data_IF_269413191717
#
_entry.id   IF_269413191717
#
_cell.length_a   1.000
_cell.length_b   1.000
_cell.length_c   1.000
_cell.angle_alpha   90.00
_cell.angle_beta   90.00
_cell.angle_gamma   90.00
#
_symmetry.space_group_name_H-M   'P 1'
#
loop_
_entity.id
_entity.type
_entity.pdbx_description
1 polymer ?
#
# COMPACT_ATOMS: atom_id res chain seq x y z
N UNK A 1 -14.93 15.00 15.71
CA UNK A 1 -14.67 13.41 14.58
C UNK A 1 -15.72 13.68 13.69
N UNK A 2 -15.57 13.30 12.36
CA UNK A 2 -16.48 13.70 10.97
C UNK A 2 -17.84 12.56 11.39
N UNK A 3 -19.33 12.99 11.61
CA UNK A 3 -20.12 12.46 11.49
C UNK A 3 -20.27 11.28 9.96
N UNK A 4 -19.29 11.08 9.04
CA UNK A 4 -19.80 9.88 8.37
C UNK A 4 -18.63 8.96 9.04
N UNK A 5 -17.85 8.93 9.47
CA UNK A 5 -16.93 8.00 10.53
C UNK A 5 -17.52 7.33 11.25
N UNK A 6 -18.57 8.18 12.45
CA UNK A 6 -19.81 7.93 13.55
C UNK A 6 -20.45 6.93 12.96
N UNK A 7 -21.12 7.20 11.84
CA UNK A 7 -22.06 6.63 10.88
C UNK A 7 -21.60 5.16 10.54
N UNK A 8 -20.27 5.42 9.76
CA UNK A 8 -19.21 4.14 9.85
C UNK A 8 -19.37 2.76 11.12
N UNK A 9 -19.05 3.65 12.15
CA UNK A 9 -18.48 3.13 13.19
C UNK A 9 -20.29 2.30 13.65
N UNK A 10 -21.18 2.82 13.86
CA UNK A 10 -22.79 2.72 13.85
C UNK A 10 -23.37 1.16 12.95
N UNK A 11 -22.83 1.21 11.72
CA UNK A 11 -23.30 0.18 10.84
C UNK A 11 -21.66 -1.02 10.75
N UNK A 12 -20.81 -0.40 11.56
CA UNK A 12 -19.76 -1.76 11.14
C UNK A 12 -19.96 -2.94 11.62
N UNK A 13 -21.63 -3.04 12.52
CA UNK A 13 -21.42 -4.12 13.47
C UNK A 13 -22.64 -4.84 12.18
N UNK A 14 -23.20 -4.60 10.66
CA UNK A 14 -23.39 -5.25 9.68
C UNK A 14 -25.09 -5.69 10.03
N UNK A 15 -25.70 -4.92 10.97
CA UNK A 15 -27.20 -4.61 10.83
C UNK A 15 -27.86 -3.70 10.62
N UNK A 16 -29.05 -3.75 10.53
CA UNK A 16 -29.96 -2.79 10.43
C UNK A 16 -30.06 -1.96 11.63
N UNK A 17 -29.86 -0.44 11.06
CA UNK A 17 -30.06 1.24 11.80
C UNK A 17 -30.58 1.67 11.14
N UNK A 18 -32.02 2.40 11.47
CA UNK A 18 -32.78 3.32 11.32
C UNK A 18 -31.98 4.58 10.80
N UNK A 19 -32.74 5.25 9.81
CA UNK A 19 -31.74 6.89 9.70
C UNK A 19 -32.29 7.89 10.75
N UNK A 20 -33.24 7.42 11.54
CA UNK A 20 -34.06 8.14 12.51
C UNK A 20 -32.87 8.08 13.92
N UNK A 21 -32.70 6.58 14.35
CA UNK A 21 -32.02 6.49 15.55
C UNK A 21 -30.25 6.97 15.11
N UNK A 22 -30.07 6.60 13.99
CA UNK A 22 -28.38 7.03 13.55
C UNK A 22 -28.61 9.08 14.04
N UNK A 23 -29.66 9.62 13.48
CA UNK A 23 -29.71 10.88 13.91
C UNK A 23 -29.55 11.04 15.30
N UNK A 24 -30.74 10.87 15.41
CA UNK A 24 -30.74 10.91 17.02
C UNK A 24 -29.34 10.39 18.12
N UNK A 25 -28.61 10.03 17.87
CA UNK A 25 -27.28 9.61 18.66
C UNK A 25 -26.13 10.47 17.85
N UNK A 26 -26.43 10.75 16.87
CA UNK A 26 -25.19 12.37 16.33
C UNK A 26 -25.74 13.09 16.23
N UNK A 27 -26.98 13.50 16.75
CA UNK A 27 -27.75 15.01 16.88
C UNK A 27 -28.05 15.82 15.34
N UNK A 28 -28.47 14.71 14.42
CA UNK A 28 -28.56 15.02 12.79
C UNK A 28 -29.98 15.01 12.50
N UNK A 29 -30.24 15.55 11.33
CA UNK A 29 -31.71 14.99 10.76
C UNK A 29 -31.46 13.65 9.75
N UNK A 30 -32.48 12.44 9.79
CA UNK A 30 -32.44 12.22 8.97
C UNK A 30 -32.02 12.37 7.50
N UNK A 31 -32.46 13.46 7.09
CA UNK A 31 -31.95 13.91 5.64
C UNK A 31 -30.67 13.89 5.51
N UNK A 32 -29.77 14.46 6.60
CA UNK A 32 -28.09 14.34 6.53
C UNK A 32 -27.68 12.71 6.77
N UNK A 33 -28.27 12.35 7.60
CA UNK A 33 -27.87 10.93 7.54
C UNK A 33 -27.81 10.21 6.47
N UNK A 34 -29.22 10.68 5.21
CA UNK A 34 -29.06 9.83 4.10
C UNK A 34 -27.87 10.64 3.19
N UNK A 35 -27.87 11.95 3.04
CA UNK A 35 -26.38 12.68 2.53
C UNK A 35 -25.15 11.56 2.83
N UNK A 36 -25.31 11.64 4.30
CA UNK A 36 -23.68 10.85 4.65
C UNK A 36 -23.55 9.49 4.25
N UNK A 37 -24.51 8.70 3.77
CA UNK A 37 -24.54 7.26 3.42
C UNK A 37 -24.79 7.25 2.02
N UNK A 38 -25.24 8.30 1.03
CA UNK A 38 -24.67 8.27 -0.36
C UNK A 38 -23.12 9.05 -0.40
N UNK A 39 -22.96 9.66 0.28
CA UNK A 39 -21.37 9.92 0.10
C UNK A 39 -20.13 8.72 0.60
N UNK A 40 -20.74 8.03 1.45
CA UNK A 40 -20.23 6.76 1.91
C UNK A 40 -20.07 5.78 0.61
N UNK A 41 -21.21 5.63 0.40
CA UNK A 41 -21.43 4.84 -1.07
C UNK A 41 -20.39 4.77 -2.30
N UNK A 42 -20.49 6.28 -2.25
CA UNK A 42 -19.37 6.83 -3.48
C UNK A 42 -18.02 6.55 -2.91
N UNK A 43 -17.77 6.32 -2.04
CA UNK A 43 -16.55 6.16 -1.53
C UNK A 43 -16.07 4.48 -1.80
N UNK A 44 -16.99 3.81 -1.96
CA UNK A 44 -16.86 1.91 -1.59
C UNK A 44 -17.36 1.63 -0.87
N UNK A 45 -18.04 2.29 0.19
CA UNK A 45 -18.88 1.35 1.31
C UNK A 45 -20.48 0.88 0.62
N UNK A 46 -20.59 -0.74 0.43
CA UNK A 46 -21.79 -1.23 0.68
C UNK A 46 -22.77 -1.13 1.19
N UNK A 47 -23.48 -0.07 1.53
CA UNK A 47 -24.53 0.03 2.19
C UNK A 47 -25.89 -0.03 1.34
N UNK A 48 -26.35 -1.19 2.24
CA UNK A 48 -28.16 -0.97 1.56
C UNK A 48 -28.89 -0.14 2.37
N UNK A 49 -30.18 0.26 1.85
CA UNK A 49 -30.93 0.78 2.40
C UNK A 49 -32.10 0.50 2.16
N UNK A 50 -33.14 -0.03 3.00
CA UNK A 50 -34.41 -1.20 3.12
C UNK A 50 -35.02 -0.20 3.78
N UNK A 51 -36.64 0.18 2.88
CA UNK A 51 -37.90 0.74 3.37
C UNK A 51 -38.19 0.35 4.59
N UNK A 52 -38.29 1.06 5.21
CA UNK A 52 -39.19 0.77 7.07
C UNK A 52 -37.90 -0.45 8.16
N UNK A 53 -36.81 -0.30 7.46
CA UNK A 53 -35.65 -1.25 8.20
C UNK A 53 -34.72 -0.44 8.22
N UNK A 54 -34.18 0.60 7.29
CA UNK A 54 -33.06 1.79 7.55
C UNK A 54 -31.94 1.22 7.00
N UNK A 55 -30.54 1.39 7.18
CA UNK A 55 -29.49 1.24 6.59
C UNK A 55 -28.41 0.26 7.69
N UNK A 56 -27.83 -0.70 6.28
CA UNK A 56 -26.99 -2.00 6.67
C UNK A 56 -25.62 -1.87 6.08
N UNK A 57 -24.68 -2.00 6.86
CA UNK A 57 -23.33 -2.30 5.95
C UNK A 57 -23.32 -3.61 5.56
N UNK A 58 -23.07 -4.19 4.45
CA UNK A 58 -22.94 -5.50 3.97
C UNK A 58 -21.68 -6.36 4.71
N UNK A 59 -21.75 -7.47 5.45
CA UNK A 59 -21.15 -8.21 6.24
C UNK A 59 -20.49 -7.57 7.45
N UNK A 60 -20.55 -6.17 8.13
CA UNK A 60 -19.78 -5.69 8.60
C UNK A 60 -18.84 -5.06 8.56
N UNK A 61 -17.73 -4.49 9.40
CA UNK A 61 -16.84 -3.83 8.84
C UNK A 61 -16.28 -3.99 10.46
N UNK A 62 -14.64 -4.38 10.72
CA UNK A 62 -13.73 -4.12 11.53
C UNK A 62 -13.19 -3.05 10.77
N UNK A 63 -13.25 -2.04 11.62
CA UNK A 63 -12.13 -0.50 11.46
C UNK A 63 -11.07 -0.72 12.17
N UNK A 64 -10.24 0.45 11.88
CA UNK A 64 -8.86 -0.20 12.20
C UNK A 64 -8.76 1.34 13.65
N UNK A 65 -8.09 0.33 14.59
CA UNK A 65 -7.82 0.83 15.97
C UNK A 65 -6.30 0.80 16.76
N UNK A 66 -5.91 2.29 16.70
CA UNK A 66 -4.49 2.14 17.11
C UNK A 66 -4.54 2.07 18.63
N UNK A 67 -5.37 1.48 19.69
CA UNK A 67 -4.66 0.66 20.70
C UNK A 67 -4.48 -0.95 20.33
N UNK A 68 -5.64 -1.31 19.63
CA UNK A 68 -5.41 -2.59 18.91
C UNK A 68 -4.00 -2.82 18.43
N UNK A 69 -3.60 -2.20 17.32
CA UNK A 69 -2.36 -1.94 16.57
C UNK A 69 -1.24 -1.92 17.78
N UNK A 70 -1.22 -1.48 18.76
CA UNK A 70 -0.14 -0.95 19.64
C UNK A 70 -0.38 -2.20 20.34
N UNK A 71 -1.16 -2.92 21.06
CA UNK A 71 -1.11 -4.19 21.45
C UNK A 71 -0.45 -5.39 21.07
N UNK A 72 -0.57 -5.58 19.64
CA UNK A 72 0.14 -6.46 18.86
C UNK A 72 1.18 -6.00 18.34
N UNK A 73 1.71 -4.24 18.31
CA UNK A 73 3.41 -4.09 18.17
C UNK A 73 3.97 -3.92 19.36
N UNK A 74 5.28 -4.23 19.04
CA UNK A 74 6.39 -3.49 20.00
C UNK A 74 6.46 -2.25 20.26
N UNK A 75 5.83 -1.57 19.08
CA UNK A 75 6.92 -0.11 18.90
C UNK A 75 6.15 0.77 19.09
N UNK A 76 7.54 1.95 19.51
CA UNK A 76 6.88 2.88 20.02
C UNK A 76 6.40 4.47 19.19
N UNK A 77 6.71 3.83 17.64
CA UNK A 77 6.28 4.87 16.85
C UNK A 77 4.42 5.75 17.03
N UNK A 78 5.09 6.92 16.47
CA UNK A 78 3.98 7.96 16.56
C UNK A 78 2.79 7.70 15.44
N UNK A 79 1.60 6.88 15.87
CA UNK A 79 0.56 6.75 14.98
C UNK A 79 -0.39 7.90 14.61
N UNK A 80 -0.69 8.18 13.77
CA UNK A 80 -2.23 8.32 13.22
C UNK A 80 -3.46 7.55 12.26
N UNK A 81 -4.33 8.23 12.60
CA UNK A 81 -5.59 6.90 12.44
C UNK A 81 -6.51 8.20 11.18
N UNK A 82 -6.60 8.26 10.38
CA UNK A 82 -7.78 9.17 9.53
C UNK A 82 -8.68 8.31 8.80
N UNK A 83 -10.14 8.50 9.30
CA UNK A 83 -11.34 7.91 8.44
C UNK A 83 -10.86 7.94 6.96
N UNK A 84 -10.70 9.15 6.61
CA UNK A 84 -10.82 10.09 5.39
C UNK A 84 -9.90 10.74 5.16
N UNK A 85 -8.80 10.84 4.40
CA UNK A 85 -7.63 11.44 3.52
C UNK A 85 -7.52 11.78 2.28
N UNK A 86 -6.99 12.97 1.42
CA UNK A 86 -6.76 12.44 0.15
C UNK A 86 -5.78 11.33 -0.51
N UNK A 87 -4.61 11.49 0.76
CA UNK A 87 -3.33 10.67 0.43
C UNK A 87 -2.62 10.51 1.54
N UNK A 88 -2.01 9.60 2.19
CA UNK A 88 -0.96 9.05 3.32
C UNK A 88 0.32 9.61 3.37
N UNK A 89 0.60 9.65 2.06
CA UNK A 89 1.82 9.94 1.17
C UNK A 89 1.35 11.88 1.04
N UNK A 90 0.98 12.11 0.31
CA UNK A 90 0.70 13.84 0.35
C UNK A 90 0.60 14.70 1.59
N UNK A 91 -0.05 13.70 2.96
CA UNK A 91 0.08 14.29 4.08
C UNK A 91 1.18 14.28 5.03
N UNK A 92 2.27 13.55 4.64
CA UNK A 92 3.52 13.49 5.47
C UNK A 92 4.53 14.30 4.79
N UNK A 93 4.48 14.68 2.93
CA UNK A 93 5.04 15.33 2.37
C UNK A 93 4.64 16.75 2.54
N UNK A 94 3.51 16.55 3.04
CA UNK A 94 2.65 18.15 3.41
C UNK A 94 3.31 18.66 4.42
N UNK A 95 3.93 18.26 5.84
CA UNK A 95 4.74 18.38 6.98
C UNK A 95 5.78 18.08 7.03
N UNK A 96 6.41 17.42 6.06
CA UNK A 96 8.25 17.86 5.71
C UNK A 96 8.10 19.11 5.36
N UNK A 97 7.44 19.69 4.33
CA UNK A 97 7.75 20.63 3.54
C UNK A 97 7.13 21.70 4.73
N UNK A 98 6.49 21.92 5.68
CA UNK A 98 5.60 23.04 6.79
C UNK A 98 7.19 22.86 8.07
N UNK A 99 7.99 22.29 7.58
CA UNK A 99 8.86 21.64 8.91
C UNK A 99 8.35 21.31 10.11
N UNK A 100 7.21 20.82 9.91
CA UNK A 100 6.65 20.72 11.97
C UNK A 100 7.80 19.13 11.90
N UNK A 101 8.38 19.02 13.24
CA UNK A 101 9.36 18.30 13.40
C UNK A 101 8.80 17.17 13.43
N UNK A 102 8.83 16.16 12.94
CA UNK A 102 8.51 14.52 12.50
C UNK A 102 9.75 14.16 13.24
N UNK A 103 8.99 13.05 14.03
CA UNK A 103 9.80 11.77 14.46
C UNK A 103 10.18 10.76 13.23
N UNK A 104 11.77 10.03 12.92
CA UNK A 104 11.29 9.50 12.60
C UNK A 104 11.17 8.05 12.74
N UNK A 105 10.15 7.23 11.67
CA UNK A 105 9.03 6.44 12.17
C UNK A 105 7.58 6.64 12.04
N UNK A 106 7.16 7.88 12.46
CA UNK A 106 6.02 8.81 12.15
C UNK A 106 5.53 8.10 11.50
N UNK A 107 3.87 7.65 11.59
CA UNK A 107 3.02 6.54 10.57
C UNK A 107 1.47 6.96 10.50
N UNK A 108 1.42 7.35 9.16
CA UNK A 108 -0.34 7.85 9.07
C UNK A 108 -1.05 6.38 8.66
N UNK A 109 -2.17 6.00 9.12
CA UNK A 109 -2.75 5.13 8.68
C UNK A 109 -4.33 5.82 8.01
N UNK A 110 -4.79 5.45 6.98
CA UNK A 110 -5.97 5.65 6.86
C UNK A 110 -6.99 4.63 6.53
N UNK A 111 -8.61 4.48 6.94
CA UNK A 111 -9.51 3.56 6.24
C UNK A 111 -9.54 3.74 4.95
N UNK A 112 -9.68 5.61 4.00
CA UNK A 112 -9.76 5.30 3.03
C UNK A 112 -9.27 6.74 2.24
N UNK A 113 -8.32 6.75 1.15
CA UNK A 113 -7.63 7.72 0.23
C UNK A 113 -9.29 8.08 -0.93
N UNK A 114 -9.02 9.54 -1.21
CA UNK A 114 -9.90 10.00 -1.98
C UNK A 114 -9.07 10.34 -3.22
N UNK A 115 -7.74 10.00 -2.97
CA UNK A 115 -6.81 10.33 -3.97
C UNK A 115 -5.56 9.65 -4.02
N UNK A 116 -5.44 8.13 -3.64
CA UNK A 116 -4.99 7.69 -3.48
C UNK A 116 -3.76 7.45 -4.81
N UNK A 117 -2.59 7.77 -4.49
CA UNK A 117 -1.26 7.54 -5.47
C UNK A 117 -0.25 6.01 -5.77
N UNK A 118 0.05 5.97 -6.62
CA UNK A 118 0.68 5.35 -7.19
C UNK A 118 1.82 5.99 -8.15
N UNK A 119 2.87 5.20 -8.16
CA UNK A 119 3.81 5.69 -9.34
C UNK A 119 3.42 6.06 -10.86
N UNK A 120 3.93 7.28 -11.20
CA UNK A 120 3.64 7.58 -13.03
C UNK A 120 2.41 8.15 -13.26
N UNK A 121 1.62 8.94 -11.92
CA UNK A 121 0.37 9.13 -11.81
C UNK A 121 -0.79 8.01 -11.95
N UNK A 122 -0.20 7.26 -11.74
CA UNK A 122 -1.48 6.34 -11.79
C UNK A 122 -2.11 5.94 -10.15
N UNK A 123 -3.56 6.09 -10.32
CA UNK A 123 -4.28 5.95 -9.08
C UNK A 123 -3.99 4.73 -8.16
N UNK A 124 -4.36 4.89 -6.80
CA UNK A 124 -4.32 3.78 -5.94
C UNK A 124 -5.62 3.01 -5.49
N UNK A 125 -6.61 2.68 -5.83
CA UNK A 125 -7.55 2.04 -5.57
C UNK A 125 -7.60 1.97 -4.09
N UNK A 126 -8.31 2.81 -2.96
CA UNK A 126 -8.73 3.01 -2.40
C UNK A 126 -10.22 2.90 -0.91
N UNK A 127 -10.77 1.94 -1.30
CA UNK A 127 -12.20 1.81 -0.77
C UNK A 127 -11.82 1.96 0.79
N UNK A 128 -13.11 2.53 1.15
CA UNK A 128 -13.20 2.67 2.73
C UNK A 128 -13.45 1.38 3.60
N UNK A 129 -12.23 1.18 4.39
CA UNK A 129 -12.16 0.14 5.38
C UNK A 129 -11.73 -1.52 5.13
N UNK A 130 -11.17 -1.91 3.24
CA UNK A 130 -11.11 -2.47 2.67
C UNK A 130 -9.60 -3.11 2.27
N UNK A 131 -8.54 -1.96 2.93
CA UNK A 131 -7.22 -2.54 2.47
C UNK A 131 -5.90 -1.89 3.51
N UNK A 132 -4.99 -2.15 3.58
CA UNK A 132 -3.93 -1.09 4.04
C UNK A 132 -3.24 -0.16 3.35
N UNK A 133 -4.06 1.31 3.70
CA UNK A 133 -3.00 2.75 3.46
C UNK A 133 -2.05 3.04 4.90
N UNK A 134 -0.67 2.86 4.43
CA UNK A 134 0.00 3.13 5.21
C UNK A 134 1.25 3.92 4.35
N UNK A 135 1.25 5.30 5.35
CA UNK A 135 2.58 6.00 5.12
C UNK A 135 3.55 6.25 6.34
N UNK A 136 4.43 5.91 6.02
CA UNK A 136 5.85 5.77 7.67
C UNK A 136 6.89 7.18 7.14
N UNK A 137 7.35 8.06 7.75
CA UNK A 137 8.53 8.88 7.54
C UNK A 137 9.69 8.15 8.18
N UNK A 138 10.57 8.97 7.62
CA UNK A 138 11.88 7.74 7.69
C UNK A 138 12.63 9.31 7.05
N UNK A 139 13.80 9.33 7.91
CA UNK A 139 15.30 9.93 7.85
C UNK A 139 16.69 9.30 7.30
N UNK A 140 17.19 9.61 6.42
CA UNK A 140 18.67 9.10 6.28
C UNK A 140 19.44 10.14 5.59
N UNK A 141 20.91 10.21 6.14
CA UNK A 141 21.70 11.33 6.64
C UNK A 141 22.80 10.89 5.11
N UNK A 142 22.35 10.02 4.28
CA UNK A 142 23.37 9.91 3.17
C UNK A 142 22.89 10.57 1.65
N UNK A 143 21.68 11.88 1.70
CA UNK A 143 21.18 11.95 0.70
C UNK A 143 20.36 11.48 0.06
N UNK A 144 20.23 12.03 -1.21
CA UNK A 144 18.86 11.49 -1.97
C UNK A 144 19.15 10.01 -2.84
N UNK A 145 20.14 10.00 -3.15
CA UNK A 145 21.07 8.61 -3.67
C UNK A 145 20.78 7.71 -2.79
N UNK A 146 20.36 7.78 -1.36
CA UNK A 146 20.12 6.82 -0.42
C UNK A 146 18.85 6.44 -0.19
N UNK A 147 18.02 7.09 -1.10
CA UNK A 147 16.68 6.62 -1.41
C UNK A 147 16.93 5.47 -2.59
N UNK A 148 17.65 5.26 -3.08
CA UNK A 148 17.59 4.20 -4.19
C UNK A 148 18.00 2.80 -3.93
N UNK A 149 16.74 1.70 -4.41
CA UNK A 149 16.40 0.70 -3.87
C UNK A 149 15.77 0.47 -2.83
N UNK A 150 15.36 1.21 -2.00
CA UNK A 150 14.64 1.28 -0.73
C UNK A 150 13.23 0.91 -1.01
N UNK A 151 12.54 0.83 -2.11
CA UNK A 151 11.51 0.23 -2.56
C UNK A 151 11.76 -1.41 -2.58
N UNK A 152 12.66 -1.76 -2.85
CA UNK A 152 12.98 -3.10 -3.24
C UNK A 152 13.33 -3.25 -1.75
N UNK A 153 13.85 -2.93 -0.35
CA UNK A 153 13.89 -3.29 0.42
C UNK A 153 12.18 -3.53 1.21
N UNK A 154 12.06 -2.36 1.14
CA UNK A 154 10.48 -2.32 1.62
C UNK A 154 9.38 -3.42 1.03
N UNK A 155 9.17 -3.64 -0.17
CA UNK A 155 8.90 -5.15 -0.87
C UNK A 155 9.17 -6.40 -0.22
N UNK A 156 10.38 -6.33 0.17
CA UNK A 156 10.46 -7.70 1.03
C UNK A 156 9.96 -7.96 2.38
N UNK A 157 9.88 -6.86 3.15
CA UNK A 157 9.46 -5.92 4.52
C UNK A 157 7.98 -6.43 4.26
N UNK A 158 6.92 -6.19 2.94
CA UNK A 158 5.94 -6.51 2.99
C UNK A 158 5.20 -7.66 2.16
N UNK A 159 6.31 -8.53 1.85
CA UNK A 159 6.23 -10.09 1.24
C UNK A 159 6.76 -10.82 2.10
N UNK A 160 7.19 -10.73 3.34
CA UNK A 160 7.90 -11.63 4.44
C UNK A 160 6.22 -11.33 5.22
N UNK A 161 5.76 -9.84 5.59
CA UNK A 161 4.32 -9.91 6.50
C UNK A 161 3.44 -10.56 5.49
N UNK A 162 2.92 -10.96 4.51
CA UNK A 162 2.01 -11.09 3.51
C UNK A 162 2.01 -12.50 4.22
N UNK A 163 3.39 -13.58 3.50
CA UNK A 163 3.90 -14.68 3.95
C UNK A 163 3.36 -15.41 5.27
N UNK A 164 3.13 -14.57 6.11
CA UNK A 164 2.60 -15.18 7.24
C UNK A 164 1.28 -15.50 7.69
N UNK A 165 0.36 -14.49 6.70
CA UNK A 165 -0.74 -14.92 6.75
C UNK A 165 -1.63 -15.67 5.53
N UNK A 166 -0.87 -16.36 4.64
CA UNK A 166 -1.08 -17.23 3.58
C UNK A 166 -0.17 -18.47 3.43
N UNK A 167 -0.45 -19.06 2.97
CA UNK A 167 0.13 -20.60 2.63
C UNK A 167 0.81 -20.33 1.60
N UNK A 168 0.39 -19.43 0.46
CA UNK A 168 1.40 -18.80 -1.12
C UNK A 168 2.25 -17.88 -0.50
N UNK A 169 3.43 -18.14 -1.57
CA UNK A 169 4.76 -17.55 -1.44
C UNK A 169 4.29 -16.31 -2.34
N UNK A 170 4.61 -15.30 -1.64
CA UNK A 170 4.67 -13.88 -2.12
C UNK A 170 6.19 -13.61 -3.35
N UNK A 171 5.61 -12.78 -4.57
CA UNK A 171 6.80 -12.78 -5.79
C UNK A 171 7.23 -11.44 -5.94
N UNK A 172 8.33 -10.93 -5.80
CA UNK A 172 8.38 -9.30 -5.73
C UNK A 172 8.67 -9.28 -7.71
N UNK A 173 8.17 -7.87 -8.01
CA UNK A 173 8.05 -7.27 -9.22
C UNK A 173 8.81 -6.10 -9.45
N UNK A 174 9.75 -5.86 -9.73
CA UNK A 174 10.84 -4.56 -10.09
C UNK A 174 9.78 -3.40 -10.74
N UNK A 175 9.99 -1.91 -10.16
CA UNK A 175 11.03 -1.94 -8.89
C UNK A 175 10.25 -2.06 -7.69
N UNK A 176 8.76 -1.94 -7.50
CA UNK A 176 8.38 -2.16 -6.56
C UNK A 176 6.56 -2.64 -6.39
N UNK A 177 6.38 -3.85 -6.86
CA UNK A 177 4.91 -4.50 -6.43
C UNK A 177 5.17 -5.58 -6.20
N UNK A 178 4.43 -6.05 -5.27
CA UNK A 178 4.04 -7.78 -4.59
C UNK A 178 3.08 -8.54 -5.51
N UNK A 179 3.26 -9.41 -5.85
CA UNK A 179 2.61 -10.37 -6.58
C UNK A 179 2.47 -11.75 -5.96
N UNK A 180 0.96 -12.45 -5.94
CA UNK A 180 0.54 -13.75 -5.52
C UNK A 180 0.42 -14.39 -6.56
N UNK A 181 0.63 -15.03 -7.29
CA UNK A 181 0.25 -16.24 -8.38
C UNK A 181 0.17 -15.00 -9.48
N UNK A 182 1.25 -14.16 -9.86
CA UNK A 182 1.33 -13.48 -10.89
C UNK A 182 0.67 -11.75 -10.81
N UNK A 183 -0.39 -12.26 -9.98
CA UNK A 183 -1.47 -11.23 -9.42
C UNK A 183 -1.21 -10.14 -8.67
N UNK A 184 -1.04 -8.79 -8.63
CA UNK A 184 -0.35 -7.71 -8.36
C UNK A 184 -1.33 -7.50 -6.40
N UNK A 185 -0.92 -7.56 -5.28
CA UNK A 185 -0.95 -7.50 -3.97
C UNK A 185 -1.12 -6.30 -3.25
N UNK A 186 0.14 -6.14 -4.12
CA UNK A 186 0.99 -4.83 -2.96
C UNK A 186 1.50 -3.88 -3.79
N UNK A 187 1.39 -2.65 -3.90
CA UNK A 187 2.39 -1.74 -4.07
C UNK A 187 3.18 -0.68 -3.25
N UNK A 188 4.03 -0.03 -3.57
CA UNK A 188 5.26 0.53 -2.72
C UNK A 188 5.26 1.70 -3.45
N UNK A 189 5.45 2.98 -2.94
CA UNK A 189 5.61 4.56 -3.18
C UNK A 189 6.55 5.17 -2.33
N UNK A 190 8.31 4.89 -3.11
CA UNK A 190 8.82 5.77 -1.95
C UNK A 190 9.05 7.02 -2.61
N UNK A 191 8.65 7.92 -1.91
CA UNK A 191 8.95 9.76 -1.91
C UNK A 191 10.16 10.71 -1.15
N UNK A 192 11.04 11.30 -1.79
CA UNK A 192 11.93 11.45 -0.91
C UNK A 192 11.74 13.20 -1.55
N UNK A 193 12.38 13.59 -0.38
CA UNK A 193 12.54 15.49 -0.35
C UNK A 193 13.86 15.86 0.49
N UNK A 194 14.57 16.46 -0.20
CA UNK A 194 16.01 17.02 0.83
C UNK A 194 16.98 17.22 -0.28
N UNK A 195 17.86 17.17 0.06
CA UNK A 195 19.87 17.97 -0.74
C UNK A 195 20.35 16.50 -1.34
N UNK A 196 20.70 16.73 -2.36
CA UNK A 196 22.18 16.00 -2.98
C UNK A 196 22.60 15.09 -1.56
N UNK A 197 23.62 15.70 -0.90
CA UNK A 197 24.10 15.41 0.36
C UNK A 197 23.64 15.97 1.53
N UNK A 198 23.27 15.41 2.65
CA UNK A 198 22.88 15.46 4.06
C UNK A 198 21.53 15.24 3.89
N UNK A 199 20.84 15.21 4.75
CA UNK A 199 19.74 14.77 5.33
C UNK A 199 18.62 14.06 4.81
N UNK A 200 18.25 13.28 4.12
CA UNK A 200 16.93 13.25 3.33
C UNK A 200 15.81 13.04 4.33
N UNK A 201 14.46 13.18 3.31
CA UNK A 201 13.38 12.80 4.37
C UNK A 201 12.52 12.09 3.17
N UNK A 202 12.13 11.22 3.76
CA UNK A 202 12.15 9.48 3.14
C UNK A 202 9.97 9.58 3.62
N UNK A 203 9.16 9.62 2.57
CA UNK A 203 7.56 8.96 2.62
C UNK A 203 7.29 7.62 1.62
N UNK A 204 7.64 6.26 2.72
CA UNK A 204 7.43 5.02 2.03
C UNK A 204 5.67 4.84 2.64
N UNK A 205 4.73 5.12 1.18
CA UNK A 205 4.08 4.66 1.24
C UNK A 205 3.75 3.12 0.67
N UNK A 206 2.52 2.30 1.80
CA UNK A 206 2.39 1.04 1.45
C UNK A 206 1.10 0.90 1.23
N UNK A 207 0.60 0.34 -0.12
CA UNK A 207 -0.81 0.23 0.20
C UNK A 207 -1.09 -1.52 -0.27
N UNK A 208 -1.96 -2.06 0.49
CA UNK A 208 -1.70 -3.47 0.34
C UNK A 208 -3.45 -3.86 0.35
N UNK A 209 -3.85 -4.57 -0.90
CA UNK A 209 -5.00 -5.44 -0.60
C UNK A 209 -5.32 -6.15 0.30
N UNK A 210 -6.73 -6.09 1.21
CA UNK A 210 -7.37 -6.94 1.81
C UNK A 210 -8.71 -7.48 1.96
N UNK A 211 -9.01 -7.06 1.16
CA UNK A 211 -10.65 -7.38 0.87
C UNK A 211 -11.05 -5.99 -0.13
N UNK A 212 -10.79 -6.58 -1.79
CA UNK A 212 -11.28 -5.52 -2.57
C UNK A 212 -13.01 -5.66 -2.70
N UNK A 213 -13.76 -4.75 -2.60
CA UNK A 213 -15.19 -4.44 -3.13
C UNK A 213 -15.04 -4.93 -4.60
N UNK A 214 -16.24 -5.30 -4.93
CA UNK A 214 -16.45 -5.87 -6.58
C UNK A 214 -17.03 -4.18 -7.17
N UNK A 215 -17.91 -3.27 -6.52
CA UNK A 215 -17.78 -2.09 -7.41
C UNK A 215 -16.27 -1.52 -7.57
N UNK A 216 -15.29 -1.73 -6.83
CA UNK A 216 -13.94 -0.80 -6.64
C UNK A 216 -13.32 -1.75 -8.00
N UNK A 217 -13.25 -3.44 -8.09
CA UNK A 217 -12.67 -3.66 -8.54
C UNK A 217 -12.26 -3.69 -10.55
N UNK A 218 -13.58 -3.25 -11.13
CA UNK A 218 -14.00 -2.78 -12.08
C UNK A 218 -12.60 -1.45 -12.63
N UNK A 219 -11.92 -0.77 -11.70
CA UNK A 219 -11.45 0.50 -12.11
C UNK A 219 -10.02 -0.65 -12.26
N UNK A 220 -9.29 -1.41 -12.16
CA UNK A 220 -8.17 -2.04 -12.17
C UNK A 220 -8.01 -2.73 -13.26
N UNK A 221 -7.05 -1.99 -14.35
CA UNK A 221 -6.95 -2.87 -15.38
C UNK A 221 -5.90 -3.94 -15.33
N UNK A 222 -5.25 -4.32 -14.29
CA UNK A 222 -3.99 -4.94 -14.35
C UNK A 222 -4.70 -6.15 -13.54
N UNK A 223 -4.04 -7.27 -13.79
CA UNK A 223 -4.08 -8.63 -12.49
C UNK A 223 -4.02 -8.45 -11.11
N UNK A 224 -4.66 -8.49 -10.39
CA UNK A 224 -4.97 -7.88 -9.13
C UNK A 224 -5.05 -8.93 -8.24
N UNK A 225 -5.01 -9.39 -6.70
CA UNK A 225 -5.33 -10.51 -5.50
C UNK A 225 -5.42 -9.39 -4.35
N UNK A 226 -6.27 -10.18 -3.50
CA UNK A 226 -6.25 -9.47 -1.98
C UNK A 226 -6.32 -10.46 -1.47
N UNK A 227 -5.68 -10.47 0.30
CA UNK A 227 -5.56 -11.31 1.31
C UNK A 227 -6.53 -12.18 1.50
N UNK A 228 -7.71 -11.98 1.76
CA UNK A 228 -8.95 -12.30 2.00
C UNK A 228 -9.54 -13.76 0.81
N UNK A 229 -9.01 -13.84 -0.46
CA UNK A 229 -8.94 -14.54 -1.67
C UNK A 229 -8.13 -15.73 -1.84
N UNK A 230 -6.63 -15.47 -0.82
CA UNK A 230 -5.77 -16.23 -1.10
C UNK A 230 -5.44 -17.00 0.49
N UNK A 231 -6.33 -16.49 1.69
CA UNK A 231 -5.57 -17.08 3.01
C UNK A 231 -6.93 -17.73 3.51
N UNK A 232 -6.94 -18.74 4.32
CA UNK A 232 -7.83 -19.71 5.12
C UNK A 232 -8.81 -18.56 5.73
N UNK A 233 -8.58 -17.58 6.56
CA UNK A 233 -9.00 -17.25 7.41
C UNK A 233 -9.08 -15.61 6.88
N UNK A 234 -10.20 -14.66 7.48
CA UNK A 234 -10.43 -13.66 7.22
C UNK A 234 -9.12 -12.66 8.15
N UNK A 235 -8.68 -11.85 7.48
CA UNK A 235 -7.49 -11.12 7.81
C UNK A 235 -8.27 -9.99 9.03
N UNK A 236 -7.64 -9.96 10.49
CA UNK A 236 -7.69 -9.08 11.20
C UNK A 236 -6.79 -7.27 10.51
N UNK A 237 -6.86 -6.66 10.15
CA UNK A 237 -6.19 -5.46 9.57
C UNK A 237 -5.44 -5.02 11.14
N UNK A 238 -6.16 -4.87 11.91
CA UNK A 238 -5.04 -4.74 13.00
C UNK A 238 -3.93 -5.26 13.30
N UNK A 239 -4.16 -6.53 13.99
CA UNK A 239 -3.15 -7.07 14.20
C UNK A 239 -2.36 -7.49 12.62
N UNK A 240 -2.64 -7.59 11.44
CA UNK A 240 -1.73 -7.23 9.96
C UNK A 240 -0.72 -6.20 9.96
N UNK A 241 -1.26 -4.93 10.29
CA UNK A 241 -0.48 -3.74 10.41
C UNK A 241 0.05 -3.53 11.76
N UNK A 242 0.09 -4.08 12.64
CA UNK A 242 0.84 -4.21 13.99
C UNK A 242 2.13 -5.32 13.18
N UNK A 243 2.25 -6.13 12.41
CA UNK A 243 3.05 -7.16 11.83
C UNK A 243 3.91 -6.11 11.18
N UNK A 244 2.79 -5.58 9.93
CA UNK A 244 3.77 -4.96 9.00
C UNK A 244 4.62 -3.57 9.93
N UNK A 245 4.46 -3.39 10.54
CA UNK A 245 5.26 -1.93 10.93
C UNK A 245 6.60 -2.73 11.67
N UNK A 246 6.22 -3.57 12.36
CA UNK A 246 7.47 -4.27 12.97
C UNK A 246 8.77 -4.84 11.91
N UNK A 247 7.90 -5.85 10.52
CA UNK A 247 9.00 -6.06 9.27
C UNK A 247 9.42 -4.71 8.67
N UNK A 248 8.39 -3.57 8.32
CA UNK A 248 9.25 -2.45 8.19
C UNK A 248 10.18 -1.52 8.70
N UNK A 249 10.33 -1.60 10.39
CA UNK A 249 11.26 -1.14 10.80
C UNK A 249 12.36 -1.93 10.68
N UNK A 250 12.22 -3.07 10.89
CA UNK A 250 13.58 -4.43 11.27
C UNK A 250 14.84 -4.03 9.41
N UNK A 251 13.27 -4.38 8.58
CA UNK A 251 13.84 -4.07 7.30
C UNK A 251 14.80 -2.52 7.28
N UNK A 252 13.66 -1.38 7.48
CA UNK A 252 14.77 -0.25 7.64
C UNK A 252 15.71 -0.26 8.07
N UNK A 253 15.62 -0.89 9.37
CA UNK A 253 17.14 -0.68 10.20
C UNK A 253 18.50 -1.37 8.82
N UNK A 254 18.12 -3.03 9.02
CA UNK A 254 18.71 -3.41 7.68
C UNK A 254 19.50 -2.47 6.72
N UNK A 255 18.82 -1.77 6.03
CA UNK A 255 18.85 -0.58 4.58
C UNK A 255 19.57 0.26 5.08
N UNK A 256 19.42 0.69 6.34
CA UNK A 256 20.15 1.87 6.48
C UNK A 256 21.71 1.72 6.79
N UNK A 257 21.94 0.68 7.83
CA UNK A 257 23.16 -0.07 8.08
C UNK A 257 24.23 -0.40 6.64
N UNK A 258 23.38 -1.87 5.87
CA UNK A 258 23.89 -2.66 4.57
C UNK A 258 23.63 -1.87 3.20
N UNK A 259 22.72 -0.96 3.12
CA UNK A 259 22.02 -0.83 1.56
C UNK A 259 20.99 -2.34 1.57
N UNK A 260 21.31 -2.85 0.66
CA UNK A 260 20.74 -4.09 -0.04
C UNK A 260 21.84 -5.20 -0.12
N UNK A 261 23.11 -5.28 0.46
CA UNK A 261 23.81 -5.90 0.40
C UNK A 261 23.19 -7.05 1.13
N UNK A 262 22.97 -7.57 1.95
CA UNK A 262 22.37 -8.12 2.87
C UNK A 262 21.03 -8.80 1.83
N UNK A 263 20.15 -8.06 1.48
CA UNK A 263 18.82 -7.83 1.27
C UNK A 263 18.54 -8.80 -0.29
N UNK A 264 19.46 -8.13 -1.57
CA UNK A 264 19.54 -8.10 -2.82
C UNK A 264 19.50 -9.47 -3.07
N UNK A 265 20.09 -10.84 -2.83
CA UNK A 265 19.89 -12.32 -2.75
C UNK A 265 18.40 -12.88 -2.77
N UNK A 266 17.96 -12.08 -1.56
CA UNK A 266 16.87 -12.56 -0.89
C UNK A 266 15.73 -12.61 -1.98
N UNK A 267 16.07 -11.02 -2.66
CA UNK A 267 15.05 -10.53 -3.30
C UNK A 267 14.62 -10.69 -4.59
N UNK A 268 16.03 -11.49 -5.27
CA UNK A 268 16.33 -12.13 -6.54
C UNK A 268 15.52 -13.62 -6.62
N UNK A 269 16.30 -14.40 -5.38
CA UNK A 269 14.98 -15.65 -5.21
C UNK A 269 13.75 -15.45 -5.16
N UNK A 270 13.21 -14.21 -4.97
CA UNK A 270 11.59 -14.03 -5.08
C UNK A 270 11.82 -13.25 -6.21
N UNK A 271 12.15 -13.41 -7.36
CA UNK A 271 11.70 -12.39 -8.47
C UNK A 271 10.75 -13.12 -9.23
N UNK A 272 9.36 -12.64 -9.35
CA UNK A 272 8.36 -13.08 -10.14
C UNK A 272 8.92 -12.99 -11.28
N UNK A 273 9.98 -12.24 -11.73
CA UNK A 273 10.29 -12.34 -13.93
C UNK A 273 12.36 -12.56 -13.65
N UNK A 274 12.34 -13.50 -12.67
CA UNK A 274 13.52 -14.39 -12.95
C UNK A 274 13.59 -15.14 -14.19
N UNK A 275 14.58 -14.88 -15.59
CA UNK A 275 15.22 -15.41 -16.05
C UNK A 275 14.31 -15.53 -17.37
N UNK A 276 12.92 -14.78 -17.18
CA UNK A 276 11.83 -14.52 -17.91
C UNK A 276 12.50 -13.44 -19.20
N UNK A 277 11.74 -13.59 -20.32
CA UNK A 277 11.77 -12.51 -21.28
C UNK A 277 10.83 -11.33 -20.98
N UNK A 278 11.00 -10.53 -20.43
CA UNK A 278 10.26 -8.90 -20.17
C UNK A 278 10.48 -7.65 -20.93
N UNK A 279 9.30 -7.08 -21.04
CA UNK A 279 9.34 -5.52 -22.09
C UNK A 279 9.56 -4.92 -20.89
N UNK A 280 10.44 -3.94 -20.96
CA UNK A 280 10.81 -2.79 -20.00
C UNK A 280 10.58 -1.45 -21.22
N UNK A 281 9.29 -0.76 -19.93
CA UNK A 281 9.07 0.71 -20.93
C UNK A 281 9.42 1.99 -20.14
N UNK A 282 9.92 3.01 -20.41
CA UNK A 282 9.68 4.14 -20.30
C UNK A 282 9.28 5.27 -20.93
N UNK A 283 9.39 6.52 -20.45
CA UNK A 283 8.51 7.47 -21.67
C UNK A 283 8.55 7.49 -23.30
N UNK A 284 9.96 7.33 -23.24
CA UNK A 284 10.81 7.71 -24.95
C UNK A 284 10.61 6.20 -24.88
N UNK A 285 11.64 5.64 -24.35
CA UNK A 285 11.86 3.94 -24.97
C UNK A 285 11.23 2.26 -23.97
N UNK A 286 11.12 1.86 -25.26
CA UNK A 286 10.81 0.12 -25.11
C UNK A 286 12.21 -0.62 -25.20
N UNK A 287 12.33 -1.69 -24.30
CA UNK A 287 13.51 -2.24 -24.49
C UNK A 287 13.02 -3.80 -24.17
N UNK A 288 13.41 -4.56 -24.89
CA UNK A 288 13.13 -5.92 -24.39
C UNK A 288 14.37 -7.08 -24.70
N UNK A 289 13.87 -8.16 -23.25
CA UNK A 289 15.56 -8.48 -22.66
C UNK A 289 15.07 -9.78 -21.60
N UNK A 290 16.31 -10.25 -21.51
CA UNK A 290 15.86 -11.17 -20.40
C UNK A 290 16.29 -10.82 -18.71
N UNK A 291 15.56 -10.95 -18.18
CA UNK A 291 15.75 -10.03 -16.46
C UNK A 291 16.68 -11.58 -15.98
N UNK A 292 17.40 -10.66 -15.43
CA UNK A 292 18.41 -11.94 -14.67
C UNK A 292 18.36 -11.04 -12.99
N UNK A 293 17.75 -10.17 -12.70
CA UNK A 293 17.19 -10.05 -11.01
C UNK A 293 17.51 -8.66 -10.93
N UNK A 294 18.45 -8.36 -9.73
CA UNK A 294 18.71 -7.09 -9.45
C UNK A 294 20.31 -7.35 -9.28
N UNK A 295 20.98 -6.24 -8.90
CA UNK A 295 22.50 -6.00 -8.41
C UNK A 295 22.12 -5.16 -7.31
N UNK A 296 23.09 -4.98 -6.34
CA UNK A 296 23.49 -5.09 -4.82
C UNK A 296 23.12 -3.62 -4.81
N UNK A 297 22.96 -2.32 -6.19
CA UNK A 297 22.50 -1.19 -5.68
C UNK A 297 20.99 -1.06 -6.21
N UNK A 298 20.19 -2.13 -6.21
CA UNK A 298 18.76 -2.05 -6.68
C UNK A 298 18.49 -1.94 -8.54
N UNK A 299 19.67 -1.59 -8.96
CA UNK A 299 19.46 -1.82 -10.06
C UNK A 299 18.88 -2.97 -10.87
N UNK A 300 18.07 -3.38 -11.85
CA UNK A 300 17.50 -4.53 -12.56
C UNK A 300 18.84 -4.66 -13.60
N UNK A 301 19.03 -5.96 -13.88
CA UNK A 301 19.70 -6.44 -14.97
C UNK A 301 19.08 -7.29 -16.01
N UNK A 302 19.22 -6.41 -16.74
CA UNK A 302 18.47 -6.89 -17.89
C UNK A 302 19.42 -7.39 -19.50
N UNK A 303 19.70 -8.55 -19.86
CA UNK A 303 20.51 -9.32 -20.58
C UNK A 303 19.27 -9.08 -22.21
N UNK A 304 20.41 -8.17 -23.24
CA UNK A 304 19.59 -8.15 -24.43
C UNK A 304 20.09 -9.96 -25.22
N UNK A 305 18.66 -9.67 -25.93
CA UNK A 305 18.51 -11.55 -26.51
C UNK A 305 19.45 -11.38 -27.28
N UNK A 306 19.48 -11.07 -28.31
CA UNK A 306 21.04 -10.75 -29.56
C UNK A 306 21.97 -10.85 -29.09
N UNK A 307 22.81 -10.03 -28.19
CA UNK A 307 24.36 -9.82 -27.97
C UNK A 307 24.61 -9.72 -26.90
N UNK A 308 23.73 -10.67 -25.94
CA UNK A 308 24.17 -11.14 -24.56
C UNK A 308 24.68 -9.87 -23.83
N UNK A 309 24.19 -8.52 -23.94
CA UNK A 309 24.84 -7.80 -23.28
C UNK A 309 24.22 -7.12 -22.32
N UNK A 310 24.63 -7.31 -20.43
CA UNK A 310 23.97 -7.23 -19.86
C UNK A 310 23.87 -5.27 -19.33
N UNK A 311 22.67 -4.81 -19.42
CA UNK A 311 22.47 -3.49 -19.06
C UNK A 311 22.13 -3.58 -17.38
N UNK A 312 22.44 -2.07 -17.11
CA UNK A 312 21.65 -2.00 -15.67
C UNK A 312 20.83 -0.94 -15.77
N UNK A 313 19.54 -0.75 -15.49
CA UNK A 313 18.45 -0.05 -15.47
C UNK A 313 18.25 0.28 -13.62
N UNK A 314 18.17 1.47 -13.43
CA UNK A 314 17.63 2.16 -12.41
C UNK A 314 16.15 2.29 -12.55
N UNK A 315 15.72 2.58 -10.91
CA UNK A 315 14.44 3.02 -11.27
C UNK A 315 14.18 4.25 -11.58
N UNK A 316 12.37 4.67 -11.56
CA UNK A 316 12.21 6.08 -12.10
C UNK A 316 10.94 5.52 -13.23
N UNK A 317 10.82 6.43 -14.00
CA UNK A 317 9.43 6.07 -14.90
C UNK A 317 9.33 5.00 -15.96
N UNK A 318 10.21 3.61 -15.22
CA UNK A 318 9.69 2.80 -16.13
C UNK A 318 8.59 1.86 -15.55
N UNK A 319 8.55 0.75 -16.38
CA UNK A 319 7.70 -0.23 -16.26
C UNK A 319 8.04 -1.33 -16.61
N UNK A 320 7.88 -2.52 -16.16
CA UNK A 320 8.19 -3.70 -16.17
C UNK A 320 6.93 -4.24 -16.57
N UNK A 321 6.94 -5.69 -17.70
CA UNK A 321 6.22 -6.62 -18.37
C UNK A 321 6.80 -8.04 -18.67
N UNK A 322 6.23 -9.11 -18.38
CA UNK A 322 6.48 -10.31 -19.12
C UNK A 322 5.83 -10.16 -20.28
N UNK A 323 7.12 -10.11 -21.79
CA UNK A 323 6.64 -10.35 -22.79
C UNK A 323 5.92 -11.66 -23.36
N UNK A 324 4.79 -11.20 -23.37
CA UNK A 324 4.34 -12.91 -24.06
C UNK A 324 4.56 -12.79 -25.43
N UNK A 325 5.01 -14.32 -25.29
CA UNK A 325 4.73 -14.94 -27.03
C UNK A 325 4.15 -14.46 -28.15
N UNK A 326 4.24 -13.89 -29.18
CA UNK A 326 3.64 -13.36 -30.22
C UNK A 326 3.09 -15.14 -30.56
N UNK A 327 2.24 -15.72 -30.36
CA UNK A 327 1.72 -16.48 -31.34
C UNK A 327 1.70 -16.58 -33.08
#
# INVERSE_FOLDING_TARGET
MDNKHKIVQILADGNFHSGEVIGEQLGISRAAVSGHIKTLSNIGLDIYSITGKGYQLAGGLTLLNLKSIRQHSNLTNELELFPIIPSTNEYLMSLIKSKNGLVDGHTILAECQTKGRGRRGKTWQSPYGSHVYLSQYRTMDSGLSAASGLSIAIGLAVANTINQFTKLQCQLKWPNDVLVDGKKIAGILVEAEGQTDGVCHLVIGVGININMPESSADYIEQPWTDLNNISDELIDRNVFIAKLLQQLDEVYQEYQLHRLDNLYEQWNDNNAFANLTVELSSVTKKQVGKCLGIDTNGALLLEDISTKVVSKVFGGEVSLRKKLKEN
#
